data_IF_881473763482
#
_entry.id   IF_881473763482
#
_cell.length_a   1.000
_cell.length_b   1.000
_cell.length_c   1.000
_cell.angle_alpha   90.00
_cell.angle_beta   90.00
_cell.angle_gamma   90.00
#
_symmetry.space_group_name_H-M   'P 1'
#
loop_
_entity.id
_entity.type
_entity.pdbx_description
1 polymer ?
#
# COMPACT_ATOMS: atom_id res chain seq x y z
N UNK A 1 9.36 16.06 48.79
CA UNK A 1 8.32 15.43 48.01
C UNK A 1 7.85 15.81 46.76
N UNK A 2 8.70 15.82 45.61
CA UNK A 2 8.68 16.25 44.39
C UNK A 2 7.78 16.01 43.81
N UNK A 3 6.85 16.98 43.47
CA UNK A 3 5.29 16.96 43.04
C UNK A 3 5.31 16.56 41.98
N UNK A 4 5.17 15.07 41.09
CA UNK A 4 4.86 14.41 40.40
C UNK A 4 3.91 15.50 39.13
N UNK A 5 4.34 15.92 38.61
CA UNK A 5 3.72 16.76 37.58
C UNK A 5 2.61 16.11 36.49
N UNK A 6 1.57 15.97 36.35
CA UNK A 6 0.53 15.02 35.45
C UNK A 6 0.18 16.17 34.41
N UNK A 7 0.46 15.73 33.39
CA UNK A 7 0.07 16.21 31.73
C UNK A 7 -1.02 15.85 31.49
N UNK A 8 -1.95 16.25 30.63
CA UNK A 8 -3.14 16.09 29.77
C UNK A 8 -2.11 14.91 28.53
N UNK A 9 -2.41 13.72 27.96
CA UNK A 9 -2.24 13.21 26.93
C UNK A 9 -3.43 12.70 26.11
N UNK A 10 -3.63 13.17 25.18
CA UNK A 10 -5.27 13.03 24.15
C UNK A 10 -4.90 11.90 23.39
N UNK A 11 -5.58 11.37 23.49
CA UNK A 11 -5.65 9.96 22.34
C UNK A 11 -7.23 9.74 21.41
N UNK A 12 -7.40 9.89 20.22
CA UNK A 12 -7.81 9.64 19.85
C UNK A 12 -9.15 10.64 20.30
N UNK A 13 -9.56 11.94 20.52
CA UNK A 13 -10.05 12.46 21.47
C UNK A 13 -10.41 12.28 22.69
N UNK A 14 -9.65 10.90 23.14
CA UNK A 14 -9.79 10.20 24.76
C UNK A 14 -8.59 11.31 25.30
N UNK A 15 -8.88 11.57 26.97
CA UNK A 15 -8.17 12.27 27.39
C UNK A 15 -7.30 11.14 28.47
N UNK A 16 -5.90 11.03 28.39
CA UNK A 16 -5.58 10.45 29.73
C UNK A 16 -3.90 11.21 30.04
N UNK A 17 -4.06 11.18 31.66
CA UNK A 17 -2.94 11.80 32.53
C UNK A 17 -1.84 11.19 32.47
N UNK A 18 -0.69 11.21 32.08
CA UNK A 18 0.78 11.21 32.76
C UNK A 18 1.21 11.43 33.29
N UNK A 19 2.42 11.07 33.97
CA UNK A 19 3.39 11.85 34.93
C UNK A 19 5.06 12.25 33.99
N UNK A 20 4.89 13.49 34.05
CA UNK A 20 6.24 13.86 33.32
C UNK A 20 7.46 13.37 33.62
N UNK A 21 7.95 12.71 32.50
CA UNK A 21 8.90 11.83 33.14
C UNK A 21 9.17 10.30 32.99
N UNK A 22 7.73 9.96 32.23
CA UNK A 22 7.27 8.51 32.42
C UNK A 22 7.65 7.84 30.89
N UNK A 23 7.09 6.91 30.89
CA UNK A 23 7.31 6.04 29.23
C UNK A 23 5.65 6.08 28.54
N UNK A 24 5.95 7.35 27.63
CA UNK A 24 4.45 7.17 26.87
C UNK A 24 3.50 6.24 26.55
N UNK A 25 4.25 5.13 26.40
CA UNK A 25 3.43 3.81 26.30
C UNK A 25 3.18 3.44 27.58
N UNK A 26 3.90 3.61 28.51
CA UNK A 26 3.33 2.31 29.59
C UNK A 26 2.14 2.93 30.06
N UNK A 27 2.32 5.16 30.23
CA UNK A 27 1.19 5.65 30.99
C UNK A 27 0.03 6.34 30.13
N UNK A 28 -0.23 5.19 29.05
CA UNK A 28 -1.29 5.05 28.21
C UNK A 28 -2.02 3.76 28.31
N UNK A 29 -1.22 2.72 28.59
CA UNK A 29 -1.60 1.31 28.60
C UNK A 29 -2.23 1.08 30.04
N UNK A 30 -1.44 1.65 31.03
CA UNK A 30 -1.47 1.63 32.79
C UNK A 30 -3.29 2.43 32.94
N UNK A 31 -3.52 3.02 32.08
CA UNK A 31 -4.99 3.70 32.21
C UNK A 31 -6.29 3.01 30.90
N UNK A 32 -5.60 1.68 30.19
CA UNK A 32 -6.59 1.29 29.38
C UNK A 32 -6.79 1.54 27.95
N UNK A 33 -5.48 2.62 28.02
CA UNK A 33 -5.90 3.06 25.87
C UNK A 33 -5.44 2.04 25.07
N UNK A 34 -5.94 2.02 23.78
CA UNK A 34 -6.04 1.02 22.67
C UNK A 34 -4.94 1.04 21.82
N UNK A 35 -3.57 0.82 22.08
CA UNK A 35 -2.25 1.55 21.58
C UNK A 35 -1.60 -0.05 20.94
N UNK A 36 -1.70 -0.39 19.39
CA UNK A 36 -0.88 -1.28 19.11
C UNK A 36 0.78 -1.37 19.99
N UNK A 37 1.28 -2.20 19.91
CA UNK A 37 2.55 -2.68 20.75
C UNK A 37 3.10 -4.27 20.46
N UNK A 38 4.24 -3.93 20.16
CA UNK A 38 4.97 -5.33 20.60
C UNK A 38 6.32 -5.53 21.18
N UNK A 39 7.71 -4.79 20.49
CA UNK A 39 8.75 -5.20 21.42
C UNK A 39 9.50 -4.37 22.35
N UNK A 40 8.50 -3.17 22.26
CA UNK A 40 8.58 -1.90 23.11
C UNK A 40 9.83 -1.76 23.86
N UNK A 41 10.77 -1.54 22.24
CA UNK A 41 12.13 -1.23 22.12
C UNK A 41 12.22 -0.42 20.42
N UNK A 42 11.31 0.10 20.20
CA UNK A 42 11.49 0.81 18.65
C UNK A 42 11.81 -0.39 17.53
N UNK A 43 11.99 -0.70 17.48
CA UNK A 43 12.09 -1.54 16.69
C UNK A 43 11.03 -2.40 15.51
N UNK A 44 9.99 -2.73 15.80
CA UNK A 44 8.56 -2.80 15.16
C UNK A 44 7.96 -2.45 14.95
N UNK A 45 7.84 -0.81 14.93
CA UNK A 45 7.03 0.33 14.63
C UNK A 45 6.03 0.35 15.09
N UNK A 46 5.04 -1.17 15.77
CA UNK A 46 4.08 -1.19 16.01
C UNK A 46 3.15 0.18 17.14
N UNK A 47 4.20 0.77 18.10
CA UNK A 47 3.43 1.22 19.09
C UNK A 47 3.30 2.88 18.50
N UNK A 48 3.80 3.20 17.12
CA UNK A 48 3.17 4.03 16.51
C UNK A 48 2.62 5.54 16.56
N UNK A 49 2.13 5.93 16.89
CA UNK A 49 1.30 7.37 17.14
C UNK A 49 1.56 8.25 16.27
N UNK A 50 0.48 9.43 15.94
CA UNK A 50 1.36 10.59 15.45
C UNK A 50 0.24 12.22 16.05
N UNK A 51 1.51 13.12 16.21
CA UNK A 51 0.71 14.43 16.83
C UNK A 51 -0.44 14.54 16.04
N UNK A 52 -1.76 15.27 16.63
CA UNK A 52 -2.80 15.55 16.13
C UNK A 52 -3.34 16.48 15.06
N UNK A 53 -1.83 17.46 15.12
CA UNK A 53 -1.83 18.77 14.54
C UNK A 53 -0.93 19.09 13.25
N UNK A 54 -0.04 17.99 13.55
CA UNK A 54 1.11 18.35 12.41
C UNK A 54 1.60 16.82 12.24
N UNK A 55 1.24 15.56 11.92
CA UNK A 55 1.30 14.40 11.60
C UNK A 55 2.63 13.83 12.16
N UNK A 56 3.79 14.48 12.79
CA UNK A 56 4.65 13.92 13.31
C UNK A 56 4.37 12.85 14.02
N UNK A 57 5.21 11.66 13.21
CA UNK A 57 5.27 10.07 14.27
C UNK A 57 6.16 10.50 15.44
N UNK A 58 5.80 9.77 16.05
CA UNK A 58 6.28 9.18 17.28
C UNK A 58 6.06 7.71 17.79
N UNK A 59 7.45 6.96 18.55
CA UNK A 59 7.17 6.17 18.88
C UNK A 59 7.10 5.71 20.20
N UNK A 60 5.62 5.60 20.90
CA UNK A 60 5.04 5.99 21.96
C UNK A 60 6.24 4.98 23.36
N UNK A 61 6.40 4.26 22.63
CA UNK A 61 7.66 3.02 23.32
C UNK A 61 8.99 3.59 23.89
N UNK A 62 9.73 4.44 23.13
CA UNK A 62 10.84 5.84 23.25
C UNK A 62 10.72 6.54 23.41
N UNK A 63 9.26 6.97 23.68
CA UNK A 63 9.04 8.75 23.65
C UNK A 63 8.58 8.50 25.26
N UNK A 64 9.84 9.64 26.15
CA UNK A 64 9.46 10.33 27.79
C UNK A 64 8.39 11.56 27.46
N UNK A 65 7.33 11.35 28.13
CA UNK A 65 6.40 12.49 28.75
C UNK A 65 7.19 13.75 29.21
N UNK A 66 7.18 14.37 28.00
CA UNK A 66 7.82 15.95 28.61
C UNK A 66 7.14 17.36 28.74
N UNK A 67 6.08 17.15 27.83
CA UNK A 67 4.36 18.40 27.47
C UNK A 67 3.46 17.02 27.62
N UNK A 68 2.20 18.40 27.84
CA UNK A 68 1.34 17.38 27.07
C UNK A 68 1.14 17.49 25.56
N UNK A 69 0.15 16.58 25.13
CA UNK A 69 0.28 16.05 23.71
C UNK A 69 -1.38 15.61 23.31
N UNK A 70 -1.47 15.88 22.24
CA UNK A 70 -2.29 15.63 21.32
C UNK A 70 -2.05 14.84 20.38
N UNK A 71 -2.64 13.50 20.33
CA UNK A 71 -2.09 12.20 19.23
C UNK A 71 -3.29 11.45 19.06
N UNK A 72 -2.79 10.99 17.73
CA UNK A 72 -4.22 9.95 16.84
C UNK A 72 -3.07 8.36 16.58
N UNK A 73 -3.77 7.97 16.91
CA UNK A 73 -3.69 6.26 16.29
C UNK A 73 -3.57 6.51 14.49
N UNK A 74 -4.49 7.36 14.19
CA UNK A 74 -4.70 7.38 12.65
C UNK A 74 -3.59 8.19 11.83
N UNK A 75 -2.92 7.81 10.91
CA UNK A 75 -1.99 8.73 10.57
C UNK A 75 -2.87 9.75 9.79
N UNK A 76 -2.95 10.99 10.19
CA UNK A 76 -3.68 12.56 9.88
C UNK A 76 -3.30 12.44 8.19
N UNK A 77 -3.86 12.22 7.30
CA UNK A 77 -4.40 11.92 5.83
C UNK A 77 -4.06 13.36 5.50
N UNK A 78 -2.89 13.67 5.62
CA UNK A 78 -2.06 14.71 4.98
C UNK A 78 -2.15 14.35 3.48
N UNK A 79 -3.11 15.08 2.48
CA UNK A 79 -3.20 14.78 1.30
C UNK A 79 -2.48 15.98 0.12
N UNK A 80 -2.05 16.01 -0.46
CA UNK A 80 -1.57 16.96 -1.77
C UNK A 80 -2.28 16.77 -3.00
N UNK A 81 -2.65 18.62 -3.73
CA UNK A 81 -3.36 17.79 -4.93
C UNK A 81 -2.30 17.88 -5.41
N UNK A 82 -2.76 16.93 -6.49
CA UNK A 82 -1.86 16.46 -7.87
C UNK A 82 -2.63 16.77 -9.34
N UNK A 83 -2.00 17.65 -10.28
CA UNK A 83 -2.78 17.82 -11.72
C UNK A 83 -2.58 16.73 -12.52
N UNK A 84 -3.82 16.27 -13.12
CA UNK A 84 -3.85 15.00 -13.91
C UNK A 84 -3.03 15.83 -14.97
N UNK A 85 -2.43 14.57 -15.78
CA UNK A 85 -1.69 14.75 -17.05
C UNK A 85 -2.31 14.20 -18.45
N UNK A 86 -2.69 12.95 -17.61
CA UNK A 86 -3.26 12.05 -18.77
C UNK A 86 -4.05 11.14 -18.01
N UNK A 87 -5.17 11.14 -18.49
CA UNK A 87 -6.46 9.89 -18.11
C UNK A 87 -7.06 9.06 -19.60
N UNK A 88 -6.19 7.92 -19.29
CA UNK A 88 -6.65 6.97 -20.85
C UNK A 88 -7.35 5.65 -20.41
N UNK A 89 -8.44 5.66 -20.89
CA UNK A 89 -9.06 4.57 -21.06
C UNK A 89 -8.43 3.46 -21.26
N UNK A 90 -8.34 2.21 -20.55
CA UNK A 90 -7.56 1.12 -20.71
C UNK A 90 -8.67 -0.67 -21.01
N UNK A 91 -9.34 -0.30 -21.19
CA UNK A 91 -10.89 -1.01 -21.06
C UNK A 91 -12.19 -0.11 -20.89
N UNK A 92 -12.96 -1.03 -20.81
CA UNK A 92 -14.58 -0.66 -20.09
C UNK A 92 -14.77 -0.66 -18.36
N UNK A 93 -13.37 -1.13 -18.03
CA UNK A 93 -13.35 -1.46 -16.19
C UNK A 93 -12.35 -0.78 -15.76
N UNK A 94 -11.60 -0.23 -16.50
CA UNK A 94 -10.05 0.18 -15.96
C UNK A 94 -9.72 1.50 -16.80
N UNK A 95 -8.86 2.27 -16.20
CA UNK A 95 -8.41 3.92 -16.17
C UNK A 95 -7.36 4.00 -15.97
N UNK A 96 -6.25 4.72 -16.78
CA UNK A 96 -4.87 4.69 -16.60
C UNK A 96 -4.99 6.41 -16.27
N UNK A 97 -4.12 6.76 -14.85
CA UNK A 97 -4.08 7.96 -14.36
C UNK A 97 -2.93 8.39 -14.70
N UNK A 98 -1.98 9.68 -15.14
CA UNK A 98 -0.78 9.88 -14.62
C UNK A 98 -0.92 11.16 -14.17
N UNK A 99 -0.51 11.41 -12.63
CA UNK A 99 -0.54 12.60 -12.06
C UNK A 99 0.82 13.70 -11.74
N UNK A 100 0.58 15.37 -11.70
CA UNK A 100 1.87 15.83 -11.59
C UNK A 100 1.59 16.23 -10.29
N UNK A 101 2.66 15.51 -9.11
CA UNK A 101 2.53 16.58 -7.60
C UNK A 101 3.52 15.93 -7.12
N UNK A 102 4.16 16.59 -5.53
CA UNK A 102 5.35 16.12 -4.68
C UNK A 102 4.98 14.95 -4.72
N UNK A 103 5.73 13.84 -5.36
CA UNK A 103 5.80 12.31 -5.26
C UNK A 103 6.92 12.02 -5.10
N UNK A 104 7.45 10.83 -4.40
CA UNK A 104 8.74 10.50 -4.43
C UNK A 104 8.03 8.73 -4.36
N UNK A 105 7.29 8.55 -4.53
CA UNK A 105 6.37 7.17 -4.57
C UNK A 105 6.72 6.85 -6.04
N UNK A 106 7.07 5.09 -6.04
CA UNK A 106 7.46 3.99 -6.67
C UNK A 106 6.88 3.12 -7.18
N UNK A 107 7.25 1.95 -7.52
CA UNK A 107 6.54 0.66 -8.02
C UNK A 107 6.25 0.26 -6.94
N UNK A 108 5.10 -0.40 -6.74
CA UNK A 108 4.57 -1.25 -5.76
C UNK A 108 4.50 -0.17 -4.77
N UNK A 109 4.47 1.15 -4.23
CA UNK A 109 4.20 2.06 -3.47
C UNK A 109 2.65 1.98 -3.31
N UNK A 110 1.60 1.86 -2.26
CA UNK A 110 0.86 2.21 -1.61
C UNK A 110 0.05 4.01 -1.92
N UNK A 111 -0.38 4.32 -2.68
CA UNK A 111 -1.28 5.58 -2.79
C UNK A 111 -2.80 5.62 -2.71
N UNK A 112 -3.75 6.88 -2.05
CA UNK A 112 -4.36 6.60 -1.94
C UNK A 112 -5.01 8.30 -2.61
N UNK A 113 -6.30 8.09 -3.43
CA UNK A 113 -6.72 9.51 -4.12
C UNK A 113 -8.38 9.35 -4.10
N UNK A 114 -8.64 10.19 -4.25
CA UNK A 114 -9.71 10.89 -3.64
C UNK A 114 -10.31 12.08 -4.67
N UNK A 115 -11.30 11.95 -5.52
CA UNK A 115 -12.38 12.46 -6.43
C UNK A 115 -12.85 13.57 -5.40
N UNK A 116 -12.54 15.18 -5.88
CA UNK A 116 -13.50 15.92 -5.79
C UNK A 116 -14.46 16.51 -6.56
N UNK A 117 -15.42 16.96 -5.45
CA UNK A 117 -16.68 17.85 -5.97
C UNK A 117 -15.99 19.00 -6.50
N UNK A 118 -16.40 19.68 -7.60
CA UNK A 118 -16.22 21.08 -8.24
C UNK A 118 -16.44 22.18 -7.30
N UNK A 119 -17.62 21.87 -5.74
CA UNK A 119 -17.80 22.90 -4.91
C UNK A 119 -16.83 22.55 -3.72
N UNK A 120 -16.10 21.99 -3.62
CA UNK A 120 -15.24 21.48 -2.67
C UNK A 120 -13.41 22.25 -2.70
N UNK A 121 -13.33 22.11 -4.32
CA UNK A 121 -11.98 22.62 -4.52
C UNK A 121 -11.79 24.26 -4.45
N UNK A 122 -12.79 25.00 -4.10
CA UNK A 122 -12.20 26.45 -3.99
C UNK A 122 -12.79 26.66 -2.51
N UNK A 123 -13.24 26.34 -2.02
CA UNK A 123 -13.91 27.11 -0.62
C UNK A 123 -13.32 26.12 0.68
N UNK A 124 -12.24 25.37 1.03
CA UNK A 124 -12.43 24.56 1.78
C UNK A 124 -10.94 24.64 2.41
N UNK A 125 -10.62 24.50 3.99
CA UNK A 125 -9.39 24.32 4.40
C UNK A 125 -9.07 22.53 4.18
N UNK A 126 -7.62 22.63 3.98
CA UNK A 126 -6.96 21.58 4.00
C UNK A 126 -7.60 20.35 4.98
N UNK A 127 -7.77 20.70 6.58
CA UNK A 127 -7.77 20.15 7.33
C UNK A 127 -9.62 19.14 7.43
N UNK A 128 -10.39 19.74 6.55
CA UNK A 128 -11.89 19.39 6.52
C UNK A 128 -12.52 18.65 4.92
N UNK A 129 -11.61 18.95 4.39
CA UNK A 129 -11.54 17.75 3.30
C UNK A 129 -11.72 16.41 3.51
N UNK A 130 -10.89 15.77 4.43
CA UNK A 130 -10.54 14.74 4.42
C UNK A 130 -10.97 13.85 5.44
N UNK A 131 -12.41 14.33 6.06
CA UNK A 131 -13.67 14.16 6.29
C UNK A 131 -14.55 13.79 5.62
N UNK A 132 -14.62 14.26 4.29
CA UNK A 132 -15.82 14.03 3.45
C UNK A 132 -15.54 13.69 1.94
N UNK A 133 -14.26 13.27 1.72
CA UNK A 133 -13.89 12.61 0.47
C UNK A 133 -13.59 11.08 0.77
N UNK A 134 -14.06 10.47 0.21
CA UNK A 134 -13.57 9.17 -0.27
C UNK A 134 -12.26 8.36 -1.10
N UNK A 135 -11.23 7.94 -0.19
CA UNK A 135 -9.83 8.17 -0.62
C UNK A 135 -10.03 6.08 -0.98
N UNK A 136 -9.44 6.12 -2.60
CA UNK A 136 -9.35 4.68 -3.01
C UNK A 136 -8.13 4.60 -2.89
N UNK A 137 -7.54 3.53 -2.21
CA UNK A 137 -6.09 3.06 -2.25
C UNK A 137 -5.81 1.95 -3.56
N UNK A 138 -4.72 2.39 -4.45
CA UNK A 138 -4.20 2.05 -5.40
C UNK A 138 -2.43 1.66 -5.31
N UNK A 139 -1.90 1.06 -6.33
CA UNK A 139 -0.52 0.65 -6.23
C UNK A 139 -0.08 2.10 -7.22
N UNK A 140 1.32 2.47 -6.61
CA UNK A 140 2.33 3.30 -7.78
C UNK A 140 2.28 2.39 -9.11
N UNK A 141 2.78 2.79 -9.98
CA UNK A 141 3.04 2.16 -11.14
C UNK A 141 4.22 3.02 -12.13
N UNK A 142 4.80 4.02 -11.71
CA UNK A 142 5.39 5.03 -12.40
C UNK A 142 7.52 4.09 -11.62
N UNK A 143 8.30 4.78 -12.64
CA UNK A 143 9.61 4.68 -11.77
C UNK A 143 9.88 5.38 -11.01
N UNK A 144 10.84 5.91 -9.71
CA UNK A 144 11.49 6.50 -9.22
C UNK A 144 11.52 8.04 -9.90
N UNK A 145 11.02 9.01 -9.55
CA UNK A 145 10.99 10.13 -10.05
C UNK A 145 10.41 10.59 -11.46
N UNK A 146 9.48 9.60 -11.66
CA UNK A 146 8.52 9.79 -12.66
C UNK A 146 7.21 10.47 -12.49
N UNK A 147 6.58 10.92 -12.93
CA UNK A 147 5.18 11.55 -12.34
C UNK A 147 4.50 10.23 -12.13
N UNK A 148 3.62 10.25 -10.99
CA UNK A 148 2.51 9.09 -10.23
C UNK A 148 1.99 8.31 -11.35
N UNK A 149 2.23 7.19 -11.52
CA UNK A 149 1.08 6.97 -12.19
C UNK A 149 0.27 5.96 -11.50
N UNK A 150 -0.77 5.65 -11.62
CA UNK A 150 -1.67 4.46 -11.27
C UNK A 150 -2.65 4.22 -11.84
N UNK A 151 -3.81 2.90 -11.66
CA UNK A 151 -5.07 2.18 -12.70
C UNK A 151 -6.11 2.20 -11.27
N UNK A 152 -6.98 2.81 -12.16
CA UNK A 152 -8.24 2.92 -11.19
C UNK A 152 -9.38 1.92 -11.88
N UNK A 153 -9.75 0.84 -11.12
CA UNK A 153 -10.54 -0.50 -11.24
C UNK A 153 -12.09 -0.01 -11.14
N UNK A 154 -13.03 0.22 -12.37
CA UNK A 154 -14.72 0.56 -11.84
C UNK A 154 -14.90 -0.07 -10.52
N UNK A 155 -15.14 -1.81 -10.51
CA UNK A 155 -15.15 -2.19 -9.06
C UNK A 155 -14.80 -1.81 -7.89
N UNK A 156 -14.30 -1.41 -7.75
CA UNK A 156 -13.65 -0.83 -6.41
C UNK A 156 -13.53 0.46 -5.97
N UNK A 157 -14.29 1.71 -7.26
CA UNK A 157 -14.96 3.00 -7.06
C UNK A 157 -16.11 3.03 -6.86
N UNK A 158 -16.32 4.13 -6.39
CA UNK A 158 -17.95 4.32 -6.22
C UNK A 158 -18.33 4.89 -7.44
N UNK A 159 -19.67 4.06 -7.72
CA UNK A 159 -20.24 4.78 -9.47
C UNK A 159 -20.21 5.91 -9.87
N UNK A 160 -20.31 7.20 -8.41
CA UNK A 160 -20.40 8.29 -8.47
C UNK A 160 -18.62 8.69 -9.21
N UNK A 161 -17.87 8.49 -8.16
CA UNK A 161 -16.64 8.93 -8.71
C UNK A 161 -16.12 8.02 -9.91
N UNK A 162 -16.23 7.01 -9.93
CA UNK A 162 -16.00 6.44 -11.66
C UNK A 162 -16.57 7.67 -12.59
N UNK A 163 -17.86 8.07 -12.86
CA UNK A 163 -17.96 9.00 -13.71
C UNK A 163 -17.24 10.22 -13.89
N UNK A 164 -17.04 11.14 -12.42
CA UNK A 164 -15.96 11.67 -12.19
C UNK A 164 -14.59 11.42 -12.78
N UNK A 165 -13.96 10.53 -12.73
CA UNK A 165 -12.72 9.79 -13.18
C UNK A 165 -12.33 9.61 -14.37
N UNK A 166 -13.47 8.90 -14.91
CA UNK A 166 -13.94 9.42 -16.52
C UNK A 166 -14.07 10.89 -17.22
N UNK A 167 -14.42 11.93 -16.37
CA UNK A 167 -15.04 13.14 -16.78
C UNK A 167 -13.45 13.79 -16.84
N UNK A 168 -12.42 13.50 -16.21
CA UNK A 168 -11.13 13.97 -15.67
C UNK A 168 -10.24 14.27 -17.25
N UNK A 169 -10.39 15.87 -17.18
CA UNK A 169 -9.36 16.48 -18.03
C UNK A 169 -8.07 16.73 -17.56
N UNK A 170 -7.01 17.32 -18.60
CA UNK A 170 -5.87 18.16 -18.20
C UNK A 170 -5.84 19.17 -17.12
N UNK A 171 -5.00 19.14 -16.47
CA UNK A 171 -5.05 19.93 -15.24
C UNK A 171 -6.18 20.18 -14.78
N UNK A 172 -7.39 19.47 -14.34
CA UNK A 172 -8.09 18.99 -13.47
C UNK A 172 -7.22 18.64 -12.14
N UNK A 173 -7.77 18.66 -11.14
CA UNK A 173 -7.04 18.22 -9.20
C UNK A 173 -7.58 17.63 -8.88
N UNK A 174 -6.68 16.33 -8.52
CA UNK A 174 -7.39 15.12 -7.63
C UNK A 174 -6.27 15.18 -5.99
N UNK A 175 -6.96 15.01 -4.89
CA UNK A 175 -6.70 14.68 -3.76
C UNK A 175 -5.73 13.69 -3.61
N UNK A 176 -4.41 13.38 -3.42
CA UNK A 176 -3.45 12.41 -3.49
C UNK A 176 -2.98 12.17 -1.96
N UNK A 177 -3.16 11.01 -1.23
CA UNK A 177 -2.69 10.34 -0.33
C UNK A 177 -1.65 10.31 -0.28
N UNK A 178 -0.54 10.44 0.70
CA UNK A 178 0.90 9.31 0.13
C UNK A 178 1.33 8.73 1.75
N UNK A 179 1.67 7.96 1.61
CA UNK A 179 2.54 7.24 2.78
C UNK A 179 3.70 8.01 3.18
N UNK A 180 3.74 8.59 4.48
CA UNK A 180 5.12 8.96 5.08
C UNK A 180 5.45 8.08 6.10
N UNK A 181 6.96 8.65 6.24
CA UNK A 181 7.84 7.94 7.42
C UNK A 181 8.24 6.56 6.52
N UNK A 182 7.68 5.70 5.66
CA UNK A 182 8.13 4.75 4.74
C UNK A 182 9.01 4.69 3.53
N UNK A 183 9.67 3.81 3.64
CA UNK A 183 10.77 3.41 2.31
C UNK A 183 10.30 3.07 1.56
N UNK A 184 10.36 4.14 0.58
CA UNK A 184 10.08 4.21 -0.78
C UNK A 184 10.61 3.15 -1.80
N UNK A 185 9.58 2.70 -2.51
CA UNK A 185 10.03 1.36 -3.78
C UNK A 185 10.41 -0.15 -3.06
N UNK A 186 9.57 -0.06 -1.56
CA UNK A 186 10.01 -1.20 -1.08
C UNK A 186 9.44 -2.71 -1.35
N UNK A 187 8.20 -2.67 -2.00
CA UNK A 187 7.65 -4.12 -2.64
C UNK A 187 8.66 -4.79 -3.36
N UNK A 188 9.56 -4.64 -4.03
CA UNK A 188 10.55 -5.44 -4.90
C UNK A 188 11.79 -5.82 -3.61
N UNK A 189 12.10 -4.42 -3.24
CA UNK A 189 12.94 -4.77 -2.10
C UNK A 189 13.11 -5.57 -1.43
N UNK A 190 11.57 -5.90 -0.35
CA UNK A 190 11.42 -6.84 0.48
C UNK A 190 11.21 -7.94 0.43
N UNK A 191 10.96 -8.24 -1.64
CA UNK A 191 10.67 -9.74 -1.68
C UNK A 191 12.32 -10.28 -2.25
N UNK A 192 13.58 -9.65 -2.21
CA UNK A 192 14.74 -10.13 -1.99
C UNK A 192 15.09 -10.81 -3.53
N UNK A 193 14.83 -10.32 -4.63
CA UNK A 193 14.44 -10.73 -5.82
C UNK A 193 15.19 -10.45 -6.73
N UNK A 194 16.50 -9.87 -6.46
CA UNK A 194 17.27 -9.21 -7.16
C UNK A 194 18.14 -9.97 -8.52
N UNK A 195 18.39 -10.85 -7.88
CA UNK A 195 19.49 -11.86 -8.33
C UNK A 195 18.62 -13.04 -8.22
N UNK A 196 17.60 -13.16 -8.25
CA UNK A 196 16.58 -14.33 -8.32
C UNK A 196 15.55 -14.58 -9.66
N UNK A 197 16.06 -15.94 -10.53
CA UNK A 197 14.32 -15.89 -11.66
C UNK A 197 13.30 -15.76 -10.85
N UNK A 198 12.13 -14.84 -11.16
CA UNK A 198 11.10 -14.55 -10.87
C UNK A 198 10.33 -14.47 -12.45
N UNK A 199 9.11 -14.94 -12.15
CA UNK A 199 7.63 -15.26 -12.93
C UNK A 199 6.87 -14.21 -11.72
N UNK A 200 5.95 -14.02 -12.46
CA UNK A 200 4.43 -12.75 -11.97
C UNK A 200 3.72 -13.67 -12.42
N UNK A 201 2.14 -14.10 -11.42
CA UNK A 201 0.88 -14.81 -11.66
C UNK A 201 -0.10 -13.62 -11.31
N UNK A 202 -1.00 -13.09 -12.45
CA UNK A 202 -1.77 -12.68 -12.14
C UNK A 202 -3.16 -13.28 -11.95
N UNK A 203 -4.18 -12.79 -11.04
CA UNK A 203 -5.81 -13.05 -11.03
C UNK A 203 -6.22 -12.45 -12.49
N UNK A 204 -7.75 -12.74 -13.12
CA UNK A 204 -7.98 -11.93 -14.14
C UNK A 204 -8.24 -10.97 -14.21
N UNK A 205 -8.62 -10.32 -12.78
CA UNK A 205 -8.68 -9.21 -12.61
C UNK A 205 -7.73 -8.12 -12.49
N UNK A 206 -6.47 -8.89 -12.49
CA UNK A 206 -4.84 -8.11 -12.30
C UNK A 206 -4.45 -8.10 -13.47
N UNK A 207 -5.26 -8.52 -15.02
CA UNK A 207 -4.44 -8.82 -15.98
C UNK A 207 -3.71 -7.71 -16.48
N UNK A 208 -4.59 -6.63 -16.43
CA UNK A 208 -3.94 -4.93 -16.75
C UNK A 208 -2.75 -4.85 -16.28
N UNK A 209 -1.98 -5.64 -15.25
CA UNK A 209 -0.91 -5.01 -14.72
C UNK A 209 0.41 -5.67 -15.51
N UNK A 210 0.09 -6.63 -16.53
CA UNK A 210 1.07 -7.35 -17.03
C UNK A 210 2.24 -6.17 -17.09
N UNK A 211 1.85 -5.23 -18.14
CA UNK A 211 2.70 -4.81 -18.74
C UNK A 211 3.52 -3.54 -18.03
N UNK A 212 3.10 -3.44 -16.83
CA UNK A 212 4.28 -2.47 -15.50
C UNK A 212 4.75 -3.37 -14.91
N UNK A 213 4.33 -4.66 -14.56
CA UNK A 213 4.96 -5.69 -13.95
C UNK A 213 6.39 -5.84 -14.54
N UNK A 214 5.87 -6.10 -16.30
CA UNK A 214 7.16 -6.14 -17.20
C UNK A 214 8.37 -5.08 -17.29
N UNK A 215 7.90 -4.13 -16.77
CA UNK A 215 8.61 -2.91 -16.86
C UNK A 215 9.53 -2.97 -15.31
N UNK A 216 8.94 -2.96 -14.75
CA UNK A 216 9.34 -2.50 -13.53
C UNK A 216 10.43 -3.68 -13.00
N UNK A 217 10.26 -5.28 -13.53
CA UNK A 217 10.75 -6.30 -12.90
C UNK A 217 11.94 -6.61 -14.17
N UNK A 218 12.23 -5.83 -15.57
CA UNK A 218 13.05 -5.75 -16.48
C UNK A 218 14.32 -4.41 -15.99
N UNK A 219 13.90 -3.69 -15.28
CA UNK A 219 14.62 -2.94 -14.68
C UNK A 219 15.11 -3.22 -13.48
N UNK A 220 14.34 -4.37 -12.55
CA UNK A 220 15.19 -4.54 -11.35
C UNK A 220 15.75 -6.24 -11.49
N UNK A 221 15.84 -6.72 -11.94
CA UNK A 221 15.92 -7.78 -12.01
C UNK A 221 16.78 -8.84 -13.58
N UNK A 222 18.00 -8.94 -13.96
CA UNK A 222 17.81 -9.80 -15.36
C UNK A 222 17.34 -11.02 -15.77
N UNK A 223 16.85 -11.28 -14.47
CA UNK A 223 16.37 -12.96 -14.24
C UNK A 223 14.58 -13.31 -14.09
N UNK A 224 13.82 -12.11 -15.07
CA UNK A 224 12.28 -11.87 -15.31
C UNK A 224 11.84 -13.13 -15.92
N UNK A 225 11.38 -14.20 -15.49
CA UNK A 225 11.17 -15.22 -16.51
C UNK A 225 9.36 -15.21 -17.59
N UNK A 226 8.64 -14.50 -16.46
CA UNK A 226 7.64 -14.21 -17.43
C UNK A 226 6.74 -13.76 -16.73
N UNK A 227 5.52 -13.68 -17.54
CA UNK A 227 4.17 -13.27 -16.66
C UNK A 227 2.88 -13.96 -17.37
N UNK A 228 1.99 -14.97 -16.51
CA UNK A 228 0.69 -15.46 -16.60
C UNK A 228 -0.21 -14.71 -15.81
N UNK A 229 -1.31 -15.10 -16.80
CA UNK A 229 -3.02 -14.41 -15.90
C UNK A 229 -3.36 -15.75 -16.13
N UNK A 230 -4.20 -16.01 -14.44
CA UNK A 230 -5.01 -17.03 -14.80
C UNK A 230 -6.09 -17.09 -14.96
N UNK A 231 -6.87 -18.20 -15.24
CA UNK A 231 -7.98 -17.98 -16.74
C UNK A 231 -9.45 -17.67 -15.29
N UNK A 232 -9.47 -17.08 -16.41
CA UNK A 232 -11.36 -16.21 -15.07
C UNK A 232 -12.06 -17.68 -14.87
N UNK A 233 -12.25 -18.20 -13.86
CA UNK A 233 -13.49 -19.15 -13.25
C UNK A 233 -13.99 -19.37 -12.12
N UNK A 234 -15.16 -19.63 -11.96
CA UNK A 234 -16.24 -19.37 -10.75
C UNK A 234 -15.49 -18.98 -9.40
N UNK A 235 -14.70 -20.50 -9.54
CA UNK A 235 -13.57 -19.99 -8.07
C UNK A 235 -12.31 -20.32 -8.63
N UNK A 236 -11.70 -19.03 -8.26
CA UNK A 236 -9.61 -18.93 -8.56
C UNK A 236 -9.19 -20.30 -7.95
N UNK A 237 -9.87 -20.81 -6.99
CA UNK A 237 -8.75 -22.30 -6.69
C UNK A 237 -8.59 -23.34 -7.76
N UNK A 238 -9.90 -22.82 -8.96
CA UNK A 238 -9.76 -24.08 -9.82
C UNK A 238 -9.07 -23.36 -10.60
N UNK A 239 -8.96 -22.47 -10.87
CA UNK A 239 -7.48 -21.69 -12.16
C UNK A 239 -6.16 -22.35 -11.82
N UNK A 240 -5.99 -22.26 -10.10
CA UNK A 240 -4.77 -23.48 -9.91
C UNK A 240 -4.45 -24.35 -10.29
N UNK A 241 -5.22 -25.29 -10.59
CA UNK A 241 -5.90 -26.60 -11.41
C UNK A 241 -5.32 -26.49 -12.73
N UNK A 242 -5.03 -25.57 -13.02
CA UNK A 242 -5.03 -25.53 -14.65
C UNK A 242 -3.53 -25.91 -15.02
N UNK A 243 -3.80 -26.74 -16.15
CA UNK A 243 -2.60 -27.40 -16.76
C UNK A 243 -1.52 -26.32 -17.17
N UNK A 244 -2.48 -25.06 -17.96
CA UNK A 244 -1.37 -23.96 -18.52
C UNK A 244 -0.59 -23.38 -17.40
N UNK A 245 -0.85 -23.27 -16.17
CA UNK A 245 -0.21 -22.84 -14.99
C UNK A 245 0.92 -24.16 -14.75
N UNK A 246 0.52 -24.89 -14.48
CA UNK A 246 1.45 -26.14 -14.80
C UNK A 246 2.71 -26.14 -15.42
N UNK A 247 2.28 -26.29 -16.69
CA UNK A 247 3.35 -25.78 -17.89
C UNK A 247 4.17 -24.95 -17.84
N UNK A 248 3.52 -23.54 -17.71
CA UNK A 248 4.40 -22.49 -16.96
C UNK A 248 5.58 -22.35 -16.28
N UNK A 249 4.79 -22.90 -14.98
CA UNK A 249 5.57 -22.96 -13.84
C UNK A 249 7.10 -24.05 -14.05
N UNK A 250 6.59 -25.14 -14.72
CA UNK A 250 7.44 -26.47 -15.48
C UNK A 250 8.59 -25.21 -16.04
N UNK A 251 7.82 -24.93 -16.93
CA UNK A 251 9.51 -24.03 -18.14
C UNK A 251 10.08 -22.90 -17.33
N UNK A 252 9.56 -21.91 -16.12
CA UNK A 252 10.08 -21.86 -16.00
C UNK A 252 11.00 -22.04 -14.84
N UNK A 253 10.70 -23.14 -14.48
CA UNK A 253 11.68 -23.81 -13.68
C UNK A 253 13.38 -24.62 -14.13
N UNK A 254 13.17 -24.32 -15.32
CA UNK A 254 13.78 -25.24 -16.15
C UNK A 254 15.20 -23.88 -16.67
N UNK A 255 14.46 -22.91 -17.10
CA UNK A 255 15.28 -21.75 -17.08
C UNK A 255 15.62 -21.21 -16.19
N UNK A 256 15.05 -21.02 -14.69
CA UNK A 256 16.10 -21.04 -13.82
C UNK A 256 16.80 -21.99 -13.44
N UNK A 257 17.46 -23.08 -14.25
CA UNK A 257 18.55 -23.37 -14.13
C UNK A 257 19.27 -24.10 -13.04
N UNK A 258 18.29 -23.98 -11.92
CA UNK A 258 18.28 -24.85 -10.10
C UNK A 258 18.39 -24.13 -9.55
N UNK A 259 18.36 -22.17 -9.97
CA UNK A 259 18.10 -21.80 -9.04
C UNK A 259 16.70 -21.64 -7.97
N UNK A 260 16.65 -21.35 -7.30
CA UNK A 260 15.19 -21.00 -6.60
C UNK A 260 14.07 -19.81 -7.05
N UNK A 261 13.55 -20.07 -7.68
CA UNK A 261 12.31 -19.80 -8.30
C UNK A 261 11.43 -18.77 -7.39
N UNK A 262 11.37 -17.44 -7.99
CA UNK A 262 10.45 -16.71 -6.98
C UNK A 262 9.33 -16.10 -8.06
N UNK A 263 8.07 -16.32 -7.23
CA UNK A 263 6.79 -15.97 -7.69
C UNK A 263 6.06 -15.07 -6.99
N UNK A 264 5.69 -13.95 -7.62
CA UNK A 264 4.88 -12.94 -7.56
C UNK A 264 3.47 -13.29 -7.51
N UNK A 265 2.49 -13.48 -6.87
CA UNK A 265 0.87 -13.76 -6.83
C UNK A 265 0.36 -12.54 -6.84
N UNK A 266 0.09 -11.69 -7.44
CA UNK A 266 -1.15 -10.35 -7.75
C UNK A 266 -2.73 -10.74 -7.97
N UNK A 267 -2.79 -10.85 -6.62
CA UNK A 267 -4.36 -11.00 -6.97
C UNK A 267 -4.64 -11.62 -5.44
N UNK A 268 -5.98 -11.67 -5.49
CA UNK A 268 -7.03 -11.68 -4.12
C UNK A 268 -7.57 -13.11 -3.70
N UNK A 269 -8.29 -13.50 -3.13
CA UNK A 269 -9.21 -14.78 -2.77
C UNK A 269 -8.43 -16.10 -2.88
N UNK A 270 -7.34 -16.43 -3.19
CA UNK A 270 -6.58 -17.56 -2.71
C UNK A 270 -5.87 -17.16 -2.24
N UNK A 271 -5.85 -18.62 -1.15
CA UNK A 271 -5.04 -18.60 -0.25
C UNK A 271 -3.62 -19.26 -0.05
N UNK A 272 -2.46 -18.65 0.66
CA UNK A 272 -1.47 -19.64 0.81
C UNK A 272 -1.43 -21.34 0.75
N UNK A 273 -2.47 -21.79 1.47
CA UNK A 273 -2.45 -23.19 1.39
C UNK A 273 -3.01 -23.61 0.47
N UNK A 274 -3.69 -22.86 -0.24
CA UNK A 274 -4.03 -23.63 -1.99
C UNK A 274 -2.94 -23.65 -2.95
N UNK A 275 -2.15 -22.43 -2.73
CA UNK A 275 -0.88 -22.51 -3.24
C UNK A 275 0.10 -23.81 -3.43
N UNK A 276 0.01 -23.45 -2.12
CA UNK A 276 1.03 -24.76 -1.23
C UNK A 276 0.70 -25.87 -1.92
N UNK A 277 -0.44 -26.33 -2.35
CA UNK A 277 -1.05 -27.73 -2.87
C UNK A 277 -0.72 -27.96 -4.21
N UNK A 278 -0.26 -26.93 -5.00
CA UNK A 278 -0.07 -26.62 -6.29
C UNK A 278 1.76 -26.24 -6.56
N UNK A 279 1.94 -25.98 -5.76
CA UNK A 279 3.61 -25.50 -5.63
C UNK A 279 4.26 -26.94 -5.18
N UNK A 280 3.49 -27.41 -4.35
CA UNK A 280 4.53 -28.41 -3.85
C UNK A 280 5.10 -29.80 -4.17
N UNK A 281 4.04 -30.61 -5.51
CA UNK A 281 5.07 -31.29 -6.59
C UNK A 281 5.99 -31.03 -7.43
N UNK A 282 6.09 -29.25 -7.80
CA UNK A 282 7.07 -28.95 -7.75
C UNK A 282 7.98 -28.16 -7.18
N UNK A 283 8.15 -28.74 -5.83
CA UNK A 283 8.88 -28.32 -4.95
C UNK A 283 9.42 -26.70 -5.15
N UNK A 284 8.52 -26.00 -4.99
CA UNK A 284 8.34 -24.91 -4.94
C UNK A 284 7.90 -24.65 -3.21
N UNK A 285 8.75 -23.62 -2.38
CA UNK A 285 8.45 -23.35 -1.04
C UNK A 285 7.74 -21.75 -0.81
N UNK A 286 6.80 -22.16 0.64
CA UNK A 286 5.73 -21.27 0.20
C UNK A 286 6.75 -19.78 0.78
N UNK A 287 7.75 -19.31 0.98
CA UNK A 287 8.08 -18.57 1.44
C UNK A 287 9.14 -17.88 -0.09
N UNK A 288 9.04 -18.59 -1.12
CA UNK A 288 8.94 -17.93 -2.65
C UNK A 288 8.24 -17.54 -2.97
N UNK A 289 6.83 -17.78 -2.46
CA UNK A 289 5.70 -16.89 -2.93
C UNK A 289 5.47 -15.47 -1.87
N UNK A 290 5.14 -14.57 -2.77
CA UNK A 290 4.59 -13.17 -2.54
C UNK A 290 4.34 -12.83 -2.92
N UNK A 291 2.92 -12.10 -1.77
CA UNK A 291 1.40 -11.52 -2.41
C UNK A 291 1.65 -10.67 -2.60
N UNK A 292 1.07 -9.86 -3.75
CA UNK A 292 0.58 -8.96 -3.98
C UNK A 292 -1.10 -8.64 -4.29
N UNK A 293 -1.45 -7.32 -3.74
CA UNK A 293 -3.19 -7.35 -3.28
C UNK A 293 -3.54 -6.06 -4.23
#
# INVERSE_FOLDING_TARGET
MMDSQALTIELDDEQYEAVLGENLLTSLLNQGAAVRYGCRAGACGACRLYDASHGESILSCQTTVASSMSLTRQVLAEFSFFSVLSNVPLNDHSIELVLLGPSDESFGDRVSVAFLSKALSEELPKASLGERAHFYECMALNPVGAPLKIVLQKDHVSAEDWLRALALSSDDKLAVQLSTGIRKGRLLFEMDIADAPVVVISSPDNAIFESYWREALLDYTPSFLGHLVLPAKSDLTLSLADDALLAFLQAALVDAGGASLQLIYHGQNVSAKDWSRVLRPLRIHPNQLHFVR
#
